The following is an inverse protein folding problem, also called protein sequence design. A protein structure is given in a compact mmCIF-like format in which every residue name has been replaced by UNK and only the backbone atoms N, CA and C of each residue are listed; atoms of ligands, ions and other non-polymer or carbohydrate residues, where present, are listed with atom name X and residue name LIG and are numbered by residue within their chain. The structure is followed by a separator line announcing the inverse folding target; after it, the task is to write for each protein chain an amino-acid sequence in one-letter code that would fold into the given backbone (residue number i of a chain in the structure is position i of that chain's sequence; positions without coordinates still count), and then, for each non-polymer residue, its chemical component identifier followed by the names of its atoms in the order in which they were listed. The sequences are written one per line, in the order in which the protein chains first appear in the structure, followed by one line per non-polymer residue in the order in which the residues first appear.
data_IF_981133812275
#
_entry.id   IF_981133812275
#
_cell.length_a   1.000
_cell.length_b   1.000
_cell.length_c   1.000
_cell.angle_alpha   90.00
_cell.angle_beta   90.00
_cell.angle_gamma   90.00
#
_symmetry.space_group_name_H-M   'P 1'
#
loop_
_entity.id
_entity.type
_entity.pdbx_description
1 polymer ?
#
# COMPACT_ATOMS: atom_id res chain seq x y z
N UNK A 1 21.09 -19.51 -4.95
CA UNK A 1 19.79 -19.49 -5.98
C UNK A 1 18.85 -19.05 -5.02
N UNK A 2 17.89 -18.27 -5.14
CA UNK A 2 17.08 -17.73 -4.81
C UNK A 2 15.44 -17.63 -4.44
N UNK A 3 15.27 -18.46 -3.15
CA UNK A 3 14.00 -18.75 -3.45
C UNK A 3 12.69 -17.96 -4.22
N UNK A 4 12.42 -18.61 -4.90
CA UNK A 4 11.17 -18.27 -5.79
C UNK A 4 9.85 -17.97 -4.84
N UNK A 5 9.38 -16.80 -4.21
CA UNK A 5 8.02 -16.66 -3.44
C UNK A 5 7.04 -16.72 -4.39
N UNK A 6 6.49 -18.14 -4.23
CA UNK A 6 5.16 -18.81 -4.57
C UNK A 6 4.23 -17.54 -4.78
N UNK A 7 3.76 -17.84 -6.10
CA UNK A 7 2.65 -16.33 -6.73
C UNK A 7 1.77 -16.14 -4.81
N UNK A 8 1.19 -17.32 -4.48
CA UNK A 8 0.53 -17.66 -3.52
C UNK A 8 1.26 -16.51 -1.99
N UNK A 9 2.07 -17.11 -1.94
CA UNK A 9 3.14 -16.34 -0.90
C UNK A 9 3.00 -14.57 -1.39
N UNK A 10 3.45 -14.38 -2.52
CA UNK A 10 3.16 -12.73 -2.46
C UNK A 10 2.19 -12.37 -2.68
N UNK A 11 1.18 -12.71 -3.20
CA UNK A 11 0.05 -12.13 -2.55
C UNK A 11 -0.28 -11.75 -1.42
N UNK A 12 -0.34 -13.10 -0.71
CA UNK A 12 -0.56 -13.04 0.91
C UNK A 12 0.37 -11.86 1.05
N UNK A 13 1.50 -11.96 1.15
CA UNK A 13 2.51 -10.48 1.23
C UNK A 13 1.64 -8.98 0.69
N UNK A 14 1.26 -9.75 -0.36
CA UNK A 14 1.05 -7.67 -0.80
C UNK A 14 -0.59 -7.63 -0.09
N UNK A 15 -1.49 -8.38 0.17
CA UNK A 15 -2.13 -8.30 0.96
C UNK A 15 -2.13 -7.84 2.61
N UNK A 16 -1.16 -8.35 3.13
CA UNK A 16 -0.53 -8.04 4.28
C UNK A 16 -0.05 -6.42 4.57
N UNK A 17 0.80 -6.32 3.15
CA UNK A 17 1.37 -5.11 3.16
C UNK A 17 -0.15 -4.15 2.86
N UNK A 18 -0.81 -4.38 2.05
CA UNK A 18 -1.93 -3.58 2.41
C UNK A 18 -2.76 -3.77 3.36
N UNK A 19 -3.44 -4.17 3.97
CA UNK A 19 -3.82 -4.27 5.41
C UNK A 19 -3.11 -3.64 6.48
N UNK A 20 -1.91 -3.28 6.64
CA UNK A 20 -0.94 -2.80 7.31
C UNK A 20 -1.16 -1.18 7.30
N UNK A 21 -1.02 -0.87 5.87
CA UNK A 21 -0.88 0.28 5.41
C UNK A 21 -2.51 1.04 5.38
N UNK A 22 -3.31 0.56 5.14
CA UNK A 22 -4.57 0.41 5.75
C UNK A 22 -5.03 0.96 7.34
N UNK A 23 -4.74 0.12 8.34
CA UNK A 23 -4.32 0.48 9.68
C UNK A 23 -3.12 1.08 10.02
N UNK A 24 -2.45 1.75 9.78
CA UNK A 24 -1.56 2.97 9.82
C UNK A 24 -2.17 4.29 9.46
N UNK A 25 -2.74 3.98 8.41
CA UNK A 25 -3.34 5.56 7.63
C UNK A 25 -4.26 5.80 9.06
N UNK A 26 -5.12 4.69 9.33
CA UNK A 26 -6.28 4.88 10.15
C UNK A 26 -6.06 5.78 11.75
N UNK A 27 -4.70 5.19 12.10
CA UNK A 27 -4.41 5.55 13.62
C UNK A 27 -3.33 6.72 13.20
N UNK A 28 -3.07 7.59 12.11
CA UNK A 28 -2.43 8.30 11.73
C UNK A 28 -3.28 9.26 11.63
N UNK A 29 -4.83 9.39 11.10
CA UNK A 29 -5.89 9.72 11.12
C UNK A 29 -6.30 10.93 12.62
N UNK A 30 -6.15 9.38 13.72
CA UNK A 30 -7.00 9.56 14.62
C UNK A 30 -5.91 10.30 15.73
N UNK A 31 -4.81 10.27 15.36
CA UNK A 31 -3.54 10.98 15.99
C UNK A 31 -3.58 12.55 15.56
N UNK A 32 -4.13 13.13 14.24
CA UNK A 32 -4.45 14.14 13.44
C UNK A 32 -5.45 14.50 14.29
N UNK A 33 -6.46 13.97 14.30
CA UNK A 33 -7.68 14.76 14.85
C UNK A 33 -7.64 15.20 16.55
N UNK A 34 -6.36 14.97 17.30
CA UNK A 34 -6.12 15.31 18.49
C UNK A 34 -4.36 16.51 18.34
N UNK A 35 -4.28 16.77 17.25
CA UNK A 35 -3.21 17.74 16.94
C UNK A 35 -4.28 19.13 16.80
N UNK A 36 -3.78 20.23 17.34
CA UNK A 36 -4.21 21.35 17.33
C UNK A 36 -3.64 22.28 16.14
N UNK A 37 -3.68 23.24 15.57
CA UNK A 37 -3.57 24.20 14.43
C UNK A 37 -2.62 23.36 13.26
N UNK A 38 -1.58 24.04 12.23
CA UNK A 38 -1.18 23.93 11.28
C UNK A 38 -0.88 22.31 11.08
N UNK A 39 -0.17 21.12 12.25
CA UNK A 39 0.33 19.87 11.86
C UNK A 39 -1.14 18.99 11.43
N UNK A 40 -2.55 19.34 11.53
CA UNK A 40 -3.67 18.83 11.19
C UNK A 40 -3.67 18.78 9.60
N UNK A 41 -3.48 19.40 9.08
CA UNK A 41 -3.25 19.64 7.56
C UNK A 41 -2.41 19.43 6.85
N UNK A 42 -0.73 19.46 7.38
CA UNK A 42 0.02 18.55 6.91
C UNK A 42 -0.24 17.30 6.93
N UNK A 43 -0.72 17.03 8.19
CA UNK A 43 -0.98 14.99 8.42
C UNK A 43 -2.09 14.75 7.55
N UNK A 44 -3.07 15.66 7.39
CA UNK A 44 -4.51 15.15 6.13
C UNK A 44 -3.47 14.96 4.83
N UNK A 45 -3.07 15.80 4.46
CA UNK A 45 -2.11 15.96 3.22
C UNK A 45 -0.91 14.56 3.13
N UNK A 46 -0.52 14.21 3.88
CA UNK A 46 0.49 12.99 3.83
C UNK A 46 -0.54 11.92 3.60
N UNK A 47 -1.60 11.83 4.49
CA UNK A 47 -2.32 10.70 4.73
C UNK A 47 -3.36 10.90 3.20
N UNK A 48 -3.47 11.73 2.63
CA UNK A 48 -4.46 11.59 1.08
C UNK A 48 -3.03 11.10 -0.12
N UNK A 49 -1.71 11.19 0.13
CA UNK A 49 -0.83 10.67 -0.32
C UNK A 49 -0.65 9.42 -0.38
N UNK A 50 -1.09 8.95 1.05
CA UNK A 50 -0.81 7.67 1.34
C UNK A 50 -2.18 6.77 0.33
N UNK A 51 -2.97 6.95 0.64
CA UNK A 51 -4.11 6.92 0.22
C UNK A 51 -3.84 6.34 -1.43
N UNK A 52 -3.53 7.25 -1.83
CA UNK A 52 -3.36 7.33 -3.42
C UNK A 52 -2.54 6.34 -3.37
N UNK A 53 -1.47 6.36 -3.01
CA UNK A 53 -0.56 5.23 -3.65
C UNK A 53 -0.99 3.87 -2.93
N UNK A 54 -1.53 3.52 -1.84
CA UNK A 54 -2.35 2.30 -1.97
C UNK A 54 -3.61 2.06 -2.95
N UNK A 55 -4.03 2.81 -3.58
CA UNK A 55 -5.01 2.36 -4.75
C UNK A 55 -4.49 2.02 -5.71
N UNK A 56 -3.21 2.89 -6.17
CA UNK A 56 -2.34 2.82 -7.25
C UNK A 56 -1.93 1.19 -7.08
N UNK A 57 -1.30 0.70 -5.92
CA UNK A 57 -0.65 -0.60 -5.47
C UNK A 57 -2.07 -1.61 -5.99
N UNK A 58 -3.35 -1.20 -5.66
CA UNK A 58 -4.15 -2.02 -5.81
C UNK A 58 -4.48 -2.06 -7.11
N UNK A 59 -4.77 -1.16 -8.12
CA UNK A 59 -4.67 -0.89 -9.64
C UNK A 59 -3.80 -2.39 -9.87
N UNK A 60 -2.47 -2.33 -9.84
CA UNK A 60 -1.01 -2.81 -9.81
C UNK A 60 -1.41 -4.32 -9.65
N UNK A 61 -2.15 -4.58 -8.76
CA UNK A 61 -2.37 -5.98 -8.61
C UNK A 61 -3.35 -6.77 -9.48
N UNK A 62 -4.78 -5.72 -9.81
CA UNK A 62 -5.59 -5.97 -10.97
C UNK A 62 -5.03 -5.79 -12.69
N UNK A 63 -3.87 -4.82 -12.89
CA UNK A 63 -3.00 -5.19 -14.10
C UNK A 63 -2.06 -6.67 -14.08
N UNK A 64 -1.55 -6.71 -12.88
CA UNK A 64 -0.69 -8.50 -12.76
C UNK A 64 -2.11 -9.22 -13.05
N UNK A 65 -2.73 -9.17 -12.11
CA UNK A 65 -3.98 -10.39 -12.63
C UNK A 65 -4.47 -10.66 -14.31
N UNK A 66 -4.82 -9.18 -14.53
CA UNK A 66 -5.47 -9.38 -16.22
C UNK A 66 -4.36 -9.70 -16.96
N UNK A 67 -2.86 -10.37 -16.78
CA UNK A 67 -1.69 -10.23 -17.59
C UNK A 67 -1.02 -9.45 -18.56
N UNK A 68 -1.51 -8.02 -18.14
CA UNK A 68 -0.85 -6.64 -18.33
C UNK A 68 0.67 -6.51 -18.37
N UNK A 69 0.88 -6.82 -16.66
CA UNK A 69 1.50 -6.21 -16.13
C UNK A 69 2.41 -7.55 -16.35
N UNK A 70 3.71 -8.02 -16.85
CA UNK A 70 4.55 -9.37 -16.46
C UNK A 70 5.63 -9.44 -15.87
N UNK A 71 6.17 -10.52 -15.09
CA UNK A 71 7.24 -9.84 -14.14
C UNK A 71 8.56 -10.07 -15.09
N UNK A 72 9.24 -9.83 -15.09
CA UNK A 72 11.03 -10.14 -16.17
C UNK A 72 10.83 -11.14 -15.32
N UNK A 73 11.41 -12.54 -16.11
CA UNK A 73 12.66 -13.43 -15.65
C UNK A 73 13.40 -12.87 -14.65
N UNK A 74 14.22 -13.08 -14.36
CA UNK A 74 15.41 -12.83 -13.29
C UNK A 74 16.10 -13.85 -13.92
N UNK A 75 17.51 -13.45 -14.84
CA UNK A 75 18.70 -14.53 -15.70
C UNK A 75 19.38 -14.87 -14.12
#
# INVERSE_FOLDING_TARGET
MGMKKSAMEFKRDLSTIAANLERTAGEISRLAERVNDVDVVAVLHLMNQQYKDADRLRAYVDEIRAGRITRAKAD
#
